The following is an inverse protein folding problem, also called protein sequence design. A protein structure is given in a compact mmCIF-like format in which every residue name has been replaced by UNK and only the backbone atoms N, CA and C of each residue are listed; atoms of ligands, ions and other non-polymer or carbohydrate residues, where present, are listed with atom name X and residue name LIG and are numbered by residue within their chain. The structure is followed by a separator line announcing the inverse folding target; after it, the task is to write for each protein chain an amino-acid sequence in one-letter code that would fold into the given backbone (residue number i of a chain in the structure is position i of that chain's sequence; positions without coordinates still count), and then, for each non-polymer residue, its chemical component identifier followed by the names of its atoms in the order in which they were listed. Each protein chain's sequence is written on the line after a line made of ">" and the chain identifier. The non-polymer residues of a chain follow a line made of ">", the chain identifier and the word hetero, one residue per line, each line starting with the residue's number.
data_IF_659673173294
#
_entry.id   IF_659673173294
#
_cell.length_a   1.000
_cell.length_b   1.000
_cell.length_c   1.000
_cell.angle_alpha   90.00
_cell.angle_beta   90.00
_cell.angle_gamma   90.00
#
_symmetry.space_group_name_H-M   'P 1'
#
loop_
_entity.id
_entity.type
_entity.pdbx_description
1 polymer ?
#
# COMPACT_ATOMS: atom_id res chain seq x y z
N UNK A 1 -4.48 -9.39 5.34
CA UNK A 1 -3.73 -8.29 5.29
C UNK A 1 -3.61 -7.20 6.75
N UNK A 2 -5.24 -6.93 7.00
CA UNK A 2 -4.95 -5.99 8.40
C UNK A 2 -4.82 -6.79 9.67
N UNK A 3 -4.73 -7.66 9.34
CA UNK A 3 -4.42 -9.06 10.75
C UNK A 3 -2.69 -8.87 11.31
N UNK A 4 -2.19 -8.80 10.01
CA UNK A 4 -0.74 -8.88 9.90
C UNK A 4 -0.36 -7.24 10.18
N UNK A 5 -0.91 -6.21 10.32
CA UNK A 5 -0.84 -5.06 10.25
C UNK A 5 -0.96 -4.74 11.74
N UNK A 6 -1.92 -5.17 12.59
CA UNK A 6 -2.17 -5.26 13.72
C UNK A 6 -1.48 -6.04 14.49
N UNK A 7 -1.02 -7.14 13.82
CA UNK A 7 -0.15 -7.64 14.86
C UNK A 7 1.22 -7.24 14.55
N UNK A 8 1.77 -6.27 14.08
CA UNK A 8 3.22 -6.22 13.60
C UNK A 8 3.81 -7.11 12.48
N UNK A 9 3.11 -7.85 11.55
CA UNK A 9 3.83 -8.89 11.19
C UNK A 9 4.06 -8.24 9.51
N UNK A 10 4.55 -7.12 9.40
CA UNK A 10 4.89 -7.00 8.23
C UNK A 10 6.51 -6.13 8.17
N UNK A 11 7.44 -5.98 6.91
CA UNK A 11 8.02 -4.89 6.61
C UNK A 11 7.94 -4.46 5.47
N UNK A 12 8.36 -3.64 5.43
CA UNK A 12 8.88 -2.56 4.57
C UNK A 12 10.51 -2.98 3.41
N UNK A 13 10.14 -3.21 2.12
CA UNK A 13 11.48 -3.14 1.29
C UNK A 13 12.18 -2.00 1.65
N UNK A 14 13.01 -2.26 1.05
CA UNK A 14 14.51 -0.96 0.36
C UNK A 14 13.74 -0.07 -0.37
N UNK A 15 12.90 -0.17 -1.36
CA UNK A 15 12.10 0.25 -1.90
C UNK A 15 11.13 1.22 -1.37
N UNK A 16 10.01 0.69 -0.43
CA UNK A 16 9.47 1.14 0.12
C UNK A 16 9.48 2.53 0.66
N UNK A 17 11.07 1.95 1.48
CA UNK A 17 11.52 2.62 2.66
C UNK A 17 11.71 4.39 1.99
N UNK A 18 12.69 4.14 0.83
CA UNK A 18 12.97 5.19 0.03
C UNK A 18 12.19 6.17 -0.78
N UNK A 19 10.65 5.83 -1.06
CA UNK A 19 9.47 5.84 -1.70
C UNK A 19 8.97 6.61 -0.24
N UNK A 20 8.27 6.10 0.68
CA UNK A 20 7.97 6.60 1.70
C UNK A 20 8.95 7.99 2.51
N UNK A 21 10.12 7.93 2.40
CA UNK A 21 10.55 8.92 2.94
C UNK A 21 10.61 10.04 2.01
N UNK A 22 10.59 9.72 0.24
CA UNK A 22 10.79 10.67 -0.38
C UNK A 22 9.08 11.38 -0.46
N UNK A 23 7.93 10.86 -0.11
CA UNK A 23 6.56 11.38 -0.02
C UNK A 23 6.39 11.95 1.49
N UNK A 24 7.57 11.63 2.50
CA UNK A 24 6.93 12.38 3.99
C UNK A 24 5.71 11.46 4.39
N UNK A 25 6.42 10.22 4.04
CA UNK A 25 5.10 9.09 4.78
C UNK A 25 5.78 8.22 6.04
N UNK A 26 4.90 8.48 6.92
CA UNK A 26 4.87 7.97 8.41
C UNK A 26 4.91 6.99 8.58
N UNK A 27 5.42 5.70 9.21
CA UNK A 27 4.89 4.65 9.47
C UNK A 27 3.38 4.35 10.18
N UNK A 28 3.41 5.40 10.70
CA UNK A 28 1.86 5.09 11.46
C UNK A 28 0.76 5.51 10.73
N UNK A 29 0.96 6.45 9.54
CA UNK A 29 0.34 6.83 8.46
C UNK A 29 -0.24 5.73 7.56
N UNK A 30 0.97 4.70 7.25
CA UNK A 30 0.70 3.44 6.56
C UNK A 30 -0.23 2.58 7.01
N UNK A 31 -0.05 2.52 8.54
CA UNK A 31 -0.90 1.60 9.39
C UNK A 31 -2.14 2.17 9.29
N UNK A 32 -2.72 3.77 9.87
CA UNK A 32 -3.60 4.29 9.05
C UNK A 32 -4.41 4.11 8.11
N UNK A 33 -3.75 3.76 6.91
CA UNK A 33 -4.14 3.50 5.72
C UNK A 33 -4.66 2.45 5.26
N UNK A 34 -3.81 1.58 5.76
CA UNK A 34 -3.67 -0.24 5.78
C UNK A 34 -5.25 -0.79 6.84
N UNK A 35 -5.26 -0.17 7.69
CA UNK A 35 -6.44 -0.15 8.99
C UNK A 35 -7.81 0.32 8.70
N UNK A 36 -7.74 1.54 7.74
CA UNK A 36 -9.20 2.20 7.34
C UNK A 36 -10.22 1.03 6.69
N UNK A 37 -11.56 1.76 7.47
CA UNK A 37 -12.19 1.30 6.41
C UNK A 37 -12.48 1.39 5.11
N UNK A 38 -12.04 2.57 5.05
CA UNK A 38 -12.07 3.10 3.44
C UNK A 38 -10.93 2.38 2.87
N UNK A 39 -10.19 1.47 2.83
CA UNK A 39 -9.18 0.47 2.54
C UNK A 39 -9.91 -0.63 1.80
N UNK A 40 -9.22 -0.19 0.47
CA UNK A 40 -9.56 -1.17 -0.80
C UNK A 40 -8.57 -1.74 -1.72
N UNK A 41 -8.76 -3.14 -2.23
CA UNK A 41 -7.39 -3.22 -2.99
C UNK A 41 -8.24 -2.78 -4.57
N UNK A 42 -7.45 -2.25 -4.80
CA UNK A 42 -7.85 -1.22 -6.65
C UNK A 42 -6.70 -2.11 -8.03
N UNK A 43 -5.84 -2.66 -7.14
CA UNK A 43 -5.25 -3.91 -8.72
C UNK A 43 -4.71 -4.67 -7.86
N UNK A 44 -4.83 -5.86 -8.29
CA UNK A 44 -4.56 -7.91 -7.87
C UNK A 44 -3.50 -8.09 -9.01
N UNK A 45 -2.69 -8.62 -8.53
CA UNK A 45 -1.17 -8.73 -9.55
C UNK A 45 -1.29 -11.10 -8.57
N UNK A 46 -1.98 -11.79 -8.82
CA UNK A 46 -1.71 -12.70 -8.68
C UNK A 46 -0.92 -13.70 -8.91
N UNK A 47 -0.83 -13.47 -10.52
CA UNK A 47 0.95 -14.12 -11.40
C UNK A 47 1.85 -13.37 -11.32
N UNK A 48 1.88 -12.53 -10.77
CA UNK A 48 3.45 -11.65 -10.77
C UNK A 48 4.72 -12.89 -10.37
N UNK A 49 5.82 -12.78 -11.21
CA UNK A 49 6.67 -13.92 -11.24
C UNK A 49 7.39 -13.70 -9.90
N UNK A 50 7.26 -12.65 -9.32
CA UNK A 50 7.80 -12.01 -7.76
C UNK A 50 7.19 -12.24 -7.38
N UNK A 51 5.38 -13.08 -7.22
CA UNK A 51 5.21 -13.83 -6.55
C UNK A 51 3.72 -12.52 -5.95
N UNK A 52 2.14 -13.44 -5.34
CA UNK A 52 1.40 -12.63 -5.70
C UNK A 52 1.39 -11.15 -4.86
N UNK A 53 0.75 -10.07 -5.52
CA UNK A 53 0.58 -9.40 -4.89
C UNK A 53 -0.56 -8.09 -5.32
N UNK A 54 -1.22 -7.42 -4.78
CA UNK A 54 -2.11 -6.43 -4.79
C UNK A 54 -1.51 -4.78 -4.23
N UNK A 55 -2.18 -3.71 -5.11
CA UNK A 55 -2.03 -2.38 -4.94
C UNK A 55 -3.21 -2.21 -4.10
N UNK A 56 -3.33 -1.43 -2.86
CA UNK A 56 -3.96 -0.99 -2.29
C UNK A 56 -4.46 0.42 -2.03
N UNK A 57 -5.64 1.32 -2.27
CA UNK A 57 -5.77 2.25 -1.81
C UNK A 57 -6.21 2.17 -0.48
N UNK A 58 -5.52 3.00 0.80
CA UNK A 58 -6.18 3.35 1.72
C UNK A 58 -6.00 5.03 2.01
N UNK A 59 -6.55 5.61 3.37
CA UNK A 59 -6.39 6.97 3.84
C UNK A 59 -6.58 6.98 5.02
N UNK A 60 -5.16 7.94 5.72
CA UNK A 60 -5.09 8.24 6.68
C UNK A 60 -6.08 8.48 7.52
N UNK A 61 -6.51 8.80 9.14
CA UNK A 61 -7.16 9.57 9.47
C UNK A 61 -7.34 10.93 9.41
N UNK A 62 -7.05 11.90 9.11
CA UNK A 62 -6.82 12.79 8.39
C UNK A 62 -7.31 12.83 6.73
N UNK A 63 -7.74 11.70 6.44
CA UNK A 63 -8.22 11.78 4.78
C UNK A 63 -7.18 11.75 4.00
N UNK A 64 -5.76 11.76 3.69
CA UNK A 64 -4.86 11.61 2.76
C UNK A 64 -4.90 10.45 2.26
N UNK A 65 -5.09 10.09 0.96
CA UNK A 65 -5.06 8.71 0.13
C UNK A 65 -3.48 7.68 0.12
N UNK A 66 -3.20 7.24 0.39
CA UNK A 66 -2.16 6.49 0.58
C UNK A 66 -2.47 4.88 -0.21
N UNK A 67 -1.25 4.76 -1.70
CA UNK A 67 -1.23 3.75 -2.17
C UNK A 67 -0.07 2.41 -1.48
N UNK A 68 -0.12 1.49 -1.28
CA UNK A 68 0.44 0.45 -0.76
C UNK A 68 0.51 -0.26 -1.83
N UNK A 69 1.69 -1.42 -2.73
CA UNK A 69 1.86 -2.39 -3.18
C UNK A 69 2.63 -3.82 -2.03
N UNK A 70 1.38 -4.91 -1.94
CA UNK A 70 1.49 -5.24 -0.89
C UNK A 70 1.68 -7.04 -1.44
N UNK A 71 2.55 -7.45 -1.08
CA UNK A 71 2.59 -8.69 -1.34
C UNK A 71 2.79 -9.78 0.27
N UNK A 72 2.61 -11.04 -0.46
CA UNK A 72 3.16 -11.97 1.14
C UNK A 72 4.10 -12.70 0.79
N UNK A 73 5.13 -12.84 1.96
CA UNK A 73 5.85 -14.10 2.28
C UNK A 73 5.79 -14.99 3.37
N UNK A 74 5.89 -15.92 3.09
CA UNK A 74 5.02 -17.29 3.90
C UNK A 74 3.84 -17.06 4.26
N UNK A 75 3.72 -17.84 5.03
CA UNK A 75 1.91 -17.86 5.23
C UNK A 75 1.37 -16.75 6.19
N UNK A 76 2.33 -15.68 6.82
CA UNK A 76 1.70 -14.84 7.33
C UNK A 76 2.22 -14.11 8.15
N UNK A 77 3.30 -13.33 6.90
CA UNK A 77 4.25 -12.23 6.65
C UNK A 77 3.66 -11.08 5.55
N UNK A 78 3.14 -10.07 5.89
CA UNK A 78 2.94 -9.03 4.93
C UNK A 78 3.86 -7.96 4.74
N UNK A 79 4.30 -7.95 2.96
CA UNK A 79 5.62 -7.15 2.60
C UNK A 79 4.84 -6.57 1.79
N UNK A 80 5.32 -4.89 2.15
CA UNK A 80 5.00 -3.62 2.04
C UNK A 80 6.10 -3.40 0.32
N UNK A 81 5.82 -3.71 -0.83
CA UNK A 81 6.25 -3.87 -1.93
C UNK A 81 7.49 -2.20 -2.32
N UNK A 82 5.74 -0.95 -2.41
CA UNK A 82 6.25 0.08 -2.41
C UNK A 82 5.14 0.91 -1.39
N UNK A 83 5.36 2.01 -1.48
CA UNK A 83 3.99 2.66 -0.58
C UNK A 83 4.70 4.51 -1.15
N UNK A 84 3.30 4.77 -1.58
CA UNK A 84 3.54 6.47 -2.20
C UNK A 84 2.07 7.05 -2.00
N UNK A 85 2.08 8.57 -2.27
CA UNK A 85 0.95 9.34 -1.99
C UNK A 85 0.61 9.21 -4.05
N UNK A 86 -0.69 8.88 -4.30
CA UNK A 86 -1.21 8.81 -5.27
C UNK A 86 -1.53 9.98 -6.45
N UNK A 87 -0.55 10.19 -7.16
CA UNK A 87 -0.30 11.53 -7.82
C UNK A 87 -1.85 11.82 -8.78
N UNK A 88 -2.65 12.80 -8.58
CA UNK A 88 -3.95 13.07 -9.41
C UNK A 88 -3.90 13.64 -10.93
N UNK A 89 -2.65 13.54 -11.37
CA UNK A 89 -2.46 13.83 -13.00
C UNK A 89 -2.11 12.32 -13.50
N UNK A 90 -2.09 11.27 -12.48
CA UNK A 90 -2.10 9.83 -12.42
C UNK A 90 -3.32 8.93 -12.18
N UNK A 91 -4.17 9.56 -11.74
CA UNK A 91 -5.24 8.66 -10.64
C UNK A 91 -6.32 9.71 -10.58
N UNK A 92 -7.82 9.03 -11.33
CA UNK A 92 -8.71 9.24 -10.99
C UNK A 92 -9.46 8.71 -9.61
N UNK A 93 -9.75 9.73 -8.72
CA UNK A 93 -10.36 9.21 -7.67
C UNK A 93 -9.21 8.32 -6.48
N UNK A 94 -7.83 8.42 -6.93
CA UNK A 94 -6.87 7.82 -6.30
C UNK A 94 -7.37 6.24 -6.72
N UNK A 95 -7.63 5.67 -7.55
CA UNK A 95 -8.24 4.00 -7.81
C UNK A 95 -8.69 3.71 -9.10
N UNK A 96 -8.49 4.94 -9.64
CA UNK A 96 -8.21 4.01 -11.65
C UNK A 96 -7.26 4.93 -11.93
N UNK A 97 -6.11 4.25 -12.65
CA UNK A 97 -5.47 4.74 -13.45
C UNK A 97 -5.61 5.38 -14.69
N UNK A 98 -4.98 6.80 -14.90
CA UNK A 98 -5.11 6.86 -16.43
C UNK A 98 -4.41 6.34 -17.11
N UNK A 99 -5.22 5.91 -18.46
CA UNK A 99 -4.31 5.36 -19.44
C UNK A 99 -4.06 6.63 -20.32
N UNK A 100 -2.27 6.25 -20.63
CA UNK A 100 -2.07 7.09 -21.05
C UNK A 100 -1.24 7.04 -22.77
#
# INVERSE_FOLDING_TARGET
>A
MQEAVLSRRYRLTLHAELERDADQITIEEIEQALLSERCEVIEDYPTDPRGASCLVLGFTDQGSPIHALCGVAGPEMLVIITVYRPDPGQWINWRIRREV
#
